data_IF_092688289877
#
_entry.id   IF_092688289877
#
_cell.length_a   1.000
_cell.length_b   1.000
_cell.length_c   1.000
_cell.angle_alpha   90.00
_cell.angle_beta   90.00
_cell.angle_gamma   90.00
#
_symmetry.space_group_name_H-M   'P 1'
#
loop_
_entity.id
_entity.type
_entity.pdbx_description
1 polymer ?
#
# COMPACT_ATOMS: atom_id res chain seq x y z
N UNK A 1 -19.89 3.40 20.58
CA UNK A 1 -19.16 2.93 19.24
C UNK A 1 -18.07 4.31 19.78
N UNK A 2 -16.56 3.74 20.21
CA UNK A 2 -15.83 4.42 21.32
C UNK A 2 -15.19 5.98 20.34
N UNK A 3 -14.88 6.85 20.51
CA UNK A 3 -14.40 8.34 19.86
C UNK A 3 -13.71 8.54 20.62
N UNK A 4 -11.95 8.64 19.78
CA UNK A 4 -11.35 9.27 20.20
C UNK A 4 -10.48 10.18 19.57
N UNK A 5 -10.43 11.58 19.99
CA UNK A 5 -9.94 12.52 18.91
C UNK A 5 -8.34 12.58 19.44
N UNK A 6 -6.88 11.85 18.99
CA UNK A 6 -5.88 11.89 19.60
C UNK A 6 -4.93 13.43 20.00
N UNK A 7 -5.64 14.14 19.69
CA UNK A 7 -5.23 15.96 19.96
C UNK A 7 -6.55 15.74 21.56
N UNK A 8 -7.16 15.45 21.95
CA UNK A 8 -7.59 15.04 23.52
C UNK A 8 -6.02 14.72 24.36
N UNK A 9 -5.54 13.66 23.81
CA UNK A 9 -4.02 13.11 24.36
C UNK A 9 -3.00 14.37 24.39
N UNK A 10 -2.63 14.70 25.45
CA UNK A 10 -1.97 16.31 25.72
C UNK A 10 -0.71 15.88 25.16
N UNK A 11 -0.17 14.31 24.82
CA UNK A 11 1.03 14.12 24.91
C UNK A 11 1.50 14.12 22.95
N UNK A 12 0.66 14.15 22.47
CA UNK A 12 0.21 13.90 21.02
C UNK A 12 0.58 15.72 20.43
N UNK A 13 1.07 16.29 19.57
CA UNK A 13 1.90 17.69 19.54
C UNK A 13 1.37 17.90 18.37
N UNK A 14 1.74 17.22 17.20
CA UNK A 14 0.91 17.08 15.47
C UNK A 14 1.78 18.32 15.35
N UNK A 15 3.16 18.45 15.27
CA UNK A 15 3.90 19.77 14.59
C UNK A 15 4.77 19.12 14.01
N UNK A 16 5.35 17.88 13.55
CA UNK A 16 6.20 17.24 12.77
C UNK A 16 7.54 17.26 13.03
N UNK A 17 7.51 17.73 14.25
CA UNK A 17 8.87 17.83 15.23
C UNK A 17 9.26 16.73 16.61
N UNK A 18 7.87 16.90 17.33
CA UNK A 18 7.95 16.29 18.44
C UNK A 18 7.33 14.56 18.20
N UNK A 19 7.69 14.00 18.53
CA UNK A 19 7.82 12.14 18.43
C UNK A 19 6.45 11.42 18.83
N UNK A 20 5.15 11.28 17.95
CA UNK A 20 4.02 11.69 18.70
C UNK A 20 3.53 10.09 19.26
N UNK A 21 4.92 8.52 18.34
CA UNK A 21 3.98 7.45 18.24
C UNK A 21 3.72 6.79 19.72
N UNK A 22 4.51 6.92 21.19
CA UNK A 22 3.60 6.22 21.83
C UNK A 22 2.26 6.78 22.31
N UNK A 23 2.16 8.14 21.99
CA UNK A 23 0.94 9.02 21.95
C UNK A 23 -0.09 8.60 21.57
N UNK A 24 0.22 8.23 19.93
CA UNK A 24 -0.65 7.83 18.95
C UNK A 24 -1.16 6.76 19.32
N UNK A 25 -0.32 5.42 19.64
CA UNK A 25 -0.98 4.37 19.72
C UNK A 25 -1.65 4.00 21.17
N UNK A 26 -1.09 4.84 22.27
CA UNK A 26 -2.49 4.56 23.31
C UNK A 26 -3.32 5.18 22.53
N UNK A 27 -4.02 6.04 21.97
CA UNK A 27 -4.76 6.47 21.44
C UNK A 27 -6.08 5.76 20.54
N UNK A 28 -4.98 4.32 19.91
CA UNK A 28 -5.77 3.26 18.98
C UNK A 28 -5.95 2.30 20.08
N UNK A 29 -5.09 1.89 21.35
CA UNK A 29 -5.39 1.04 21.77
C UNK A 29 -6.39 1.21 22.88
N UNK A 30 -6.64 3.04 23.13
CA UNK A 30 -8.35 3.09 23.65
C UNK A 30 -9.79 2.37 23.16
N UNK A 31 -9.13 1.78 21.71
CA UNK A 31 -10.11 1.60 20.88
C UNK A 31 -10.08 0.34 20.69
N UNK A 32 -9.29 -0.43 21.08
CA UNK A 32 -8.61 -2.11 20.40
C UNK A 32 -9.95 -2.84 20.16
N UNK A 33 -10.73 -2.85 21.00
CA UNK A 33 -11.84 -3.28 20.97
C UNK A 33 -13.28 -3.25 20.06
N UNK A 34 -12.75 -2.30 18.89
CA UNK A 34 -13.75 -1.65 18.30
C UNK A 34 -14.13 -0.02 18.60
N UNK A 35 -13.86 0.78 17.28
CA UNK A 35 -14.00 2.37 17.68
C UNK A 35 -13.90 2.80 16.42
N UNK A 36 -13.80 4.62 16.88
CA UNK A 36 -13.07 5.45 16.08
C UNK A 36 -11.81 6.39 16.14
N UNK A 37 -10.45 6.26 15.65
CA UNK A 37 -9.49 6.95 16.79
C UNK A 37 -9.54 8.04 15.29
N UNK A 38 -9.86 9.23 15.86
CA UNK A 38 -9.80 10.27 14.73
C UNK A 38 -8.62 11.44 15.17
N UNK A 39 -7.98 11.66 13.54
CA UNK A 39 -6.43 12.58 13.82
C UNK A 39 -6.96 13.71 13.08
N UNK A 40 -7.00 14.87 13.52
CA UNK A 40 -7.01 16.01 13.00
C UNK A 40 -6.04 16.28 12.17
N UNK A 41 -6.77 17.93 11.51
CA UNK A 41 -5.32 18.41 10.33
C UNK A 41 -4.01 18.42 11.54
N UNK A 42 -2.80 18.03 11.27
CA UNK A 42 -1.20 18.25 12.10
C UNK A 42 -0.40 17.37 11.31
N UNK A 43 0.73 17.24 11.39
CA UNK A 43 1.91 16.41 11.29
C UNK A 43 2.66 15.62 12.31
N UNK A 44 2.12 14.71 12.27
CA UNK A 44 2.45 12.91 13.22
C UNK A 44 3.52 12.71 13.24
N UNK A 45 4.69 12.49 12.99
CA UNK A 45 6.15 12.80 13.30
C UNK A 45 5.72 11.13 14.22
N UNK A 46 6.23 10.10 13.72
CA UNK A 46 6.39 8.50 13.88
C UNK A 46 7.61 8.03 13.65
N UNK A 47 8.72 7.19 15.05
CA UNK A 47 9.23 6.43 15.01
C UNK A 47 9.05 4.69 14.81
N UNK A 48 7.75 4.38 15.41
CA UNK A 48 7.58 2.94 14.94
C UNK A 48 6.51 2.86 14.23
N UNK A 49 5.80 1.59 13.63
CA UNK A 49 4.46 1.20 12.89
C UNK A 49 3.45 1.83 14.71
N UNK A 50 2.40 2.06 13.80
CA UNK A 50 1.29 2.47 14.54
C UNK A 50 0.21 1.18 14.21
N UNK A 51 -0.12 0.49 15.19
CA UNK A 51 -0.72 -0.93 14.78
C UNK A 51 -2.08 -0.88 15.78
N UNK A 52 -2.75 -0.91 14.23
CA UNK A 52 -4.56 -1.27 14.27
C UNK A 52 -4.60 -2.51 14.46
N UNK A 53 -5.69 -2.68 15.26
CA UNK A 53 -6.93 -4.17 15.62
C UNK A 53 -8.09 -4.02 14.88
N UNK A 54 -8.81 -4.76 15.00
CA UNK A 54 -9.95 -4.83 14.73
C UNK A 54 -11.02 -4.06 14.88
N UNK A 55 -12.18 -4.09 13.89
CA UNK A 55 -13.61 -3.42 14.19
C UNK A 55 -13.16 -1.78 14.41
N UNK A 56 -12.02 -1.28 13.62
CA UNK A 56 -11.35 0.21 13.93
C UNK A 56 -11.94 1.03 12.73
N UNK A 57 -12.05 2.21 12.88
CA UNK A 57 -12.12 3.45 12.30
C UNK A 57 -10.82 4.63 12.37
N UNK A 58 -9.81 4.43 11.56
CA UNK A 58 -8.61 5.37 11.48
C UNK A 58 -8.94 6.68 10.87
N UNK A 59 -9.62 7.56 11.23
CA UNK A 59 -10.30 8.74 10.52
C UNK A 59 -9.11 9.76 10.35
N UNK A 60 -8.54 10.15 9.54
CA UNK A 60 -7.77 10.66 9.26
C UNK A 60 -8.23 12.58 8.71
N UNK A 61 -8.47 13.73 9.25
CA UNK A 61 -8.44 14.88 7.62
C UNK A 61 -7.31 15.13 6.76
N UNK A 62 -7.88 15.59 5.96
CA UNK A 62 -7.42 15.09 4.81
C UNK A 62 -5.78 16.08 4.99
N UNK A 63 -5.56 16.83 5.99
CA UNK A 63 -4.43 17.32 5.99
C UNK A 63 -3.87 17.17 7.37
N UNK A 64 -4.47 15.56 7.77
CA UNK A 64 -3.28 15.04 8.96
C UNK A 64 -1.93 14.50 8.20
N UNK A 65 -1.25 14.13 8.58
CA UNK A 65 0.51 13.97 7.70
C UNK A 65 0.72 12.94 8.67
N UNK A 66 0.77 11.57 8.66
CA UNK A 66 1.64 10.81 9.27
C UNK A 66 2.96 10.67 8.93
N UNK A 67 4.42 11.25 9.40
CA UNK A 67 5.30 11.46 9.17
C UNK A 67 6.33 10.47 9.57
N UNK A 68 7.31 9.75 8.52
CA UNK A 68 7.71 8.64 9.16
C UNK A 68 9.47 9.79 10.20
N UNK A 69 9.68 8.93 11.35
CA UNK A 69 10.78 10.36 11.70
C UNK A 69 12.12 9.54 11.08
N UNK A 70 13.36 10.61 11.44
CA UNK A 70 14.90 10.12 10.90
C UNK A 70 15.39 9.30 12.65
N UNK A 71 14.58 9.04 13.64
CA UNK A 71 14.60 8.49 14.91
C UNK A 71 13.72 7.44 15.17
N UNK A 72 14.84 6.04 14.72
CA UNK A 72 13.86 5.13 14.62
C UNK A 72 14.40 3.91 15.46
N UNK A 73 14.54 2.88 16.70
CA UNK A 73 15.18 1.98 16.95
C UNK A 73 13.93 0.99 17.36
N UNK A 74 13.62 0.02 16.73
CA UNK A 74 14.48 -0.50 15.36
C UNK A 74 14.01 0.25 14.32
N UNK A 75 14.73 0.11 13.22
CA UNK A 75 14.21 1.12 12.12
C UNK A 75 12.55 0.95 11.74
N UNK A 76 12.17 2.23 11.46
CA UNK A 76 10.75 2.05 10.90
C UNK A 76 10.26 1.67 9.73
N UNK A 77 10.00 0.69 9.70
CA UNK A 77 9.83 -0.23 8.63
C UNK A 77 8.19 -0.14 7.73
N UNK A 78 7.81 0.11 8.62
CA UNK A 78 6.01 0.70 8.47
C UNK A 78 5.28 2.32 9.21
N UNK A 79 4.43 2.95 8.53
CA UNK A 79 3.57 3.64 9.43
C UNK A 79 2.40 3.64 10.18
N UNK A 80 2.02 2.45 9.60
CA UNK A 80 0.70 1.84 9.76
C UNK A 80 0.50 -0.02 9.46
N UNK A 81 0.54 -1.01 10.48
CA UNK A 81 0.25 -2.05 10.17
C UNK A 81 -0.74 -2.76 11.12
N UNK A 82 -1.10 -3.87 10.21
CA UNK A 82 -2.51 -4.88 11.16
C UNK A 82 -1.47 -5.25 12.73
N UNK A 83 -1.93 -5.47 13.55
CA UNK A 83 -1.78 -6.73 14.47
C UNK A 83 -2.29 -8.24 13.84
N UNK A 84 -1.49 -8.91 14.33
CA UNK A 84 -1.11 -10.64 13.71
C UNK A 84 -0.80 -10.55 15.01
N UNK A 85 -1.12 -12.18 15.36
CA UNK A 85 -0.36 -13.53 16.33
C UNK A 85 0.02 -14.34 15.34
N UNK A 86 1.15 -15.11 16.04
CA UNK A 86 1.65 -16.27 15.15
C UNK A 86 0.81 -17.85 15.12
N UNK A 87 -0.68 -17.52 15.26
CA UNK A 87 -0.95 -18.85 15.23
C UNK A 87 -2.68 -18.22 14.14
N UNK A 88 -2.35 -17.14 14.11
CA UNK A 88 -3.85 -16.35 13.26
C UNK A 88 -3.32 -16.66 11.87
N UNK A 89 -4.30 -17.86 11.36
CA UNK A 89 -3.72 -18.31 9.58
C UNK A 89 -4.83 -17.40 8.95
N UNK A 90 -4.77 -17.75 7.62
CA UNK A 90 -5.48 -17.36 6.49
C UNK A 90 -5.93 -16.07 6.69
N UNK A 91 -7.29 -16.30 6.98
CA UNK A 91 -8.23 -14.93 6.77
C UNK A 91 -8.85 -14.10 8.42
N UNK A 92 -8.08 -14.90 9.50
CA UNK A 92 -8.48 -15.36 10.81
C UNK A 92 -7.56 -13.64 11.68
N UNK A 93 -7.18 -13.34 11.08
CA UNK A 93 -6.45 -12.17 11.34
C UNK A 93 -7.53 -10.91 11.74
N UNK A 94 -6.66 -9.96 11.76
CA UNK A 94 -7.06 -8.21 11.98
C UNK A 94 -8.33 -8.04 11.00
N UNK A 95 -9.97 -7.75 11.48
CA UNK A 95 -10.81 -7.61 10.60
C UNK A 95 -11.71 -6.31 10.62
N UNK A 96 -12.64 -6.02 9.55
CA UNK A 96 -13.54 -5.00 9.96
C UNK A 96 -12.84 -3.64 10.30
N UNK A 97 -11.82 -3.30 8.87
CA UNK A 97 -10.83 -2.19 9.79
C UNK A 97 -10.97 -0.88 8.30
N UNK A 98 -10.95 0.34 8.81
CA UNK A 98 -11.51 1.14 7.94
C UNK A 98 -10.29 2.53 8.38
N UNK A 99 -9.42 2.46 7.17
CA UNK A 99 -8.86 3.71 7.09
C UNK A 99 -8.76 4.65 5.99
N UNK A 100 -9.07 6.01 6.91
CA UNK A 100 -9.53 6.98 5.61
C UNK A 100 -9.03 7.95 5.85
N UNK A 101 -9.04 8.86 4.94
CA UNK A 101 -8.16 9.60 5.00
C UNK A 101 -6.83 10.53 5.02
N UNK A 102 -6.09 11.39 5.47
CA UNK A 102 -4.85 11.37 5.52
C UNK A 102 -3.55 11.34 4.39
N UNK A 103 -2.58 11.93 4.76
CA UNK A 103 -1.20 11.76 4.08
C UNK A 103 -0.15 11.20 4.82
N UNK A 104 0.18 10.25 4.41
CA UNK A 104 1.20 8.94 4.61
C UNK A 104 2.28 9.24 3.84
N UNK A 105 3.69 9.99 4.76
CA UNK A 105 4.59 10.23 4.18
C UNK A 105 5.75 9.61 4.73
N UNK A 106 6.53 8.68 3.58
CA UNK A 106 7.85 8.01 4.25
C UNK A 106 8.98 8.94 4.64
N UNK A 107 9.16 10.21 4.36
CA UNK A 107 9.88 10.95 4.79
C UNK A 107 11.00 11.26 3.10
N UNK A 108 10.83 12.02 1.93
CA UNK A 108 12.05 12.22 0.71
C UNK A 108 13.12 12.23 1.55
N UNK A 109 13.59 12.60 2.53
CA UNK A 109 14.98 12.83 2.68
C UNK A 109 15.96 11.23 3.44
N UNK A 110 14.76 10.32 3.29
CA UNK A 110 15.29 9.32 4.06
C UNK A 110 15.35 8.54 3.04
N UNK A 111 16.37 7.22 2.74
CA UNK A 111 16.32 6.18 1.69
C UNK A 111 16.43 4.87 1.82
N UNK A 112 16.26 4.27 3.21
CA UNK A 112 15.94 2.97 4.06
C UNK A 112 14.48 2.46 3.41
N UNK A 113 14.40 1.12 2.82
CA UNK A 113 13.29 0.79 2.43
C UNK A 113 12.32 1.09 3.89
N UNK A 114 10.88 1.52 3.28
CA UNK A 114 9.38 1.39 3.94
C UNK A 114 8.48 1.15 3.25
N UNK A 115 7.55 0.23 3.72
CA UNK A 115 6.11 0.26 3.64
C UNK A 115 5.45 1.48 3.92
N UNK A 116 4.39 1.68 3.24
CA UNK A 116 3.73 3.20 4.17
C UNK A 116 2.56 2.33 5.11
N UNK A 117 1.79 1.16 4.50
CA UNK A 117 0.74 0.09 5.52
C UNK A 117 0.71 -0.92 4.77
N UNK A 118 0.48 -1.86 5.80
CA UNK A 118 0.94 -2.97 5.83
C UNK A 118 -0.29 -3.68 6.43
N UNK A 119 -1.14 -4.73 5.58
CA UNK A 119 -1.83 -5.79 6.25
C UNK A 119 -1.40 -7.08 5.78
N UNK A 120 -1.81 -8.51 7.17
CA UNK A 120 -1.12 -9.92 6.69
C UNK A 120 -2.38 -10.43 7.33
N UNK A 121 -2.55 -11.39 6.70
CA UNK A 121 -4.28 -12.33 7.47
C UNK A 121 -5.46 -11.78 8.02
N UNK A 122 -5.35 -10.73 7.22
CA UNK A 122 -6.39 -9.95 7.41
C UNK A 122 -8.18 -9.75 6.81
N UNK A 123 -8.92 -9.49 7.35
CA UNK A 123 -10.50 -9.59 6.04
C UNK A 123 -10.91 -8.13 6.47
N UNK A 124 -11.96 -8.17 5.53
CA UNK A 124 -12.60 -6.74 5.49
C UNK A 124 -11.77 -5.65 5.39
N UNK A 125 -11.18 -5.29 4.93
CA UNK A 125 -10.17 -4.20 5.25
C UNK A 125 -10.63 -2.96 3.87
N UNK A 126 -10.71 -1.54 4.55
CA UNK A 126 -11.16 -0.21 2.81
C UNK A 126 -10.15 0.39 3.73
N UNK A 127 -9.26 1.19 2.43
CA UNK A 127 -8.50 2.17 2.24
C UNK A 127 -9.14 2.64 1.41
N UNK A 128 -9.19 4.01 1.90
CA UNK A 128 -9.89 5.08 1.38
C UNK A 128 -9.48 6.51 1.11
N UNK A 129 -9.50 7.60 0.71
CA UNK A 129 -9.13 8.96 0.33
C UNK A 129 -8.02 9.21 1.06
N UNK A 130 -7.13 8.87 1.24
CA UNK A 130 -5.79 8.80 1.51
C UNK A 130 -4.74 9.54 0.44
N UNK A 131 -3.75 10.22 0.94
CA UNK A 131 -3.09 9.99 -0.09
C UNK A 131 -1.28 9.60 0.45
N UNK A 132 -0.67 8.94 -0.61
CA UNK A 132 0.99 8.28 -0.15
C UNK A 132 1.75 8.91 -0.99
N UNK A 133 2.86 9.16 -0.17
CA UNK A 133 3.95 9.43 -0.64
C UNK A 133 5.46 9.32 -0.12
N UNK A 134 6.78 9.01 -0.44
CA UNK A 134 8.13 8.60 -0.63
C UNK A 134 8.14 7.60 -0.45
N UNK A 135 7.34 6.26 -0.35
CA UNK A 135 7.72 5.23 -0.39
C UNK A 135 8.99 4.77 -0.63
N UNK A 136 10.27 4.85 0.01
CA UNK A 136 11.49 4.70 -0.79
C UNK A 136 11.55 3.03 -0.49
N UNK A 137 12.31 2.48 -1.69
CA UNK A 137 12.91 1.13 -2.23
C UNK A 137 11.85 -0.35 -1.72
N UNK A 138 10.73 0.27 -0.94
CA UNK A 138 9.41 -0.68 -1.00
C UNK A 138 8.34 -0.16 -1.36
N UNK A 139 7.03 -0.58 -1.00
CA UNK A 139 5.37 -0.55 -1.29
C UNK A 139 4.62 1.00 -0.90
N UNK A 140 3.91 1.74 -1.22
CA UNK A 140 3.00 1.93 -0.60
C UNK A 140 2.21 1.86 -0.10
N UNK A 141 1.51 0.68 -0.52
CA UNK A 141 0.80 -0.25 0.37
C UNK A 141 0.92 -2.23 0.04
N UNK A 142 1.16 -2.98 1.08
CA UNK A 142 1.36 -3.91 0.53
C UNK A 142 0.20 -4.93 1.40
N UNK A 143 -0.48 -5.81 0.96
CA UNK A 143 -1.38 -6.30 1.17
C UNK A 143 -1.01 -8.02 1.05
N UNK A 144 -0.87 -8.23 2.55
CA UNK A 144 -0.65 -9.86 2.92
C UNK A 144 -1.44 -10.83 2.93
N UNK A 145 -1.74 -12.10 2.27
CA UNK A 145 -2.85 -13.08 2.77
C UNK A 145 -4.47 -12.30 3.37
N UNK A 146 -4.40 -11.27 2.58
CA UNK A 146 -5.91 -10.81 2.60
C UNK A 146 -6.87 -11.20 2.33
N UNK A 147 -8.34 -11.01 2.35
CA UNK A 147 -9.44 -11.58 1.73
C UNK A 147 -10.49 -9.88 2.21
N UNK A 148 -11.03 -9.55 1.12
CA UNK A 148 -11.90 -8.68 0.81
C UNK A 148 -11.32 -7.22 1.29
N UNK A 149 -10.13 -7.04 0.52
CA UNK A 149 -9.98 -5.47 0.78
C UNK A 149 -10.22 -4.34 -0.11
N UNK A 150 -10.85 -3.81 -0.01
CA UNK A 150 -10.78 -2.40 -1.28
C UNK A 150 -9.90 -1.21 -0.64
N UNK A 151 -8.97 -0.82 -1.68
CA UNK A 151 -8.46 0.80 -2.02
C UNK A 151 -8.96 1.55 -2.91
N UNK A 152 -9.61 2.48 -2.18
CA UNK A 152 -10.20 3.34 -3.15
C UNK A 152 -9.79 4.79 -3.08
N UNK A 153 -10.40 5.59 -4.36
CA UNK A 153 -10.07 7.19 -4.24
C UNK A 153 -8.78 8.05 -3.64
N UNK A 154 -7.62 6.77 -3.54
CA UNK A 154 -6.61 7.32 -2.87
C UNK A 154 -5.80 7.77 -4.04
N UNK A 155 -4.49 8.51 -3.53
CA UNK A 155 -3.55 9.61 -4.46
C UNK A 155 -2.35 9.05 -4.29
N UNK A 156 -1.22 8.20 -4.99
CA UNK A 156 0.17 7.32 -4.70
C UNK A 156 1.20 8.14 -5.27
N UNK A 157 1.51 8.95 -5.13
CA UNK A 157 3.30 9.64 -5.21
C UNK A 157 3.99 8.83 -5.02
N UNK A 158 4.41 8.37 -4.74
CA UNK A 158 5.37 6.89 -3.68
C UNK A 158 6.50 7.14 -3.79
N UNK A 159 7.29 7.15 -4.90
CA UNK A 159 8.54 6.65 -5.26
C UNK A 159 9.61 8.31 -4.87
N UNK A 160 10.17 7.97 -3.84
CA UNK A 160 11.59 9.26 -3.55
C UNK A 160 13.06 9.39 -3.78
N UNK A 161 13.06 7.87 -4.43
CA UNK A 161 14.45 7.59 -5.01
C UNK A 161 14.76 7.02 -6.74
N UNK A 162 16.12 8.03 -6.82
CA UNK A 162 16.64 7.82 -7.99
C UNK A 162 17.31 6.47 -8.61
N UNK A 163 16.87 5.65 -9.40
CA UNK A 163 17.68 4.74 -9.57
C UNK A 163 18.99 4.47 -10.53
N UNK A 164 19.95 3.95 -9.76
CA UNK A 164 21.20 3.73 -10.54
C UNK A 164 21.71 2.13 -11.28
N UNK A 165 20.69 1.64 -11.01
CA UNK A 165 20.52 -0.10 -11.87
C UNK A 165 19.49 -0.16 -12.28
N UNK A 166 19.77 -1.50 -13.33
CA UNK A 166 18.58 -2.19 -14.28
C UNK A 166 17.23 -2.46 -13.38
N UNK A 167 16.96 -2.74 -12.11
CA UNK A 167 16.10 -3.92 -11.15
C UNK A 167 15.27 -2.77 -10.69
N UNK A 168 13.84 -3.01 -11.42
CA UNK A 168 12.49 -2.39 -11.50
C UNK A 168 11.63 -3.52 -10.68
N UNK A 169 11.17 -3.73 -9.32
CA UNK A 169 10.61 -4.99 -9.20
C UNK A 169 10.09 -3.97 -7.52
N UNK A 170 9.13 -2.69 -7.67
CA UNK A 170 8.31 -2.27 -6.25
C UNK A 170 7.24 -1.85 -7.37
N UNK A 171 6.08 -2.18 -6.51
CA UNK A 171 4.78 -1.54 -7.25
C UNK A 171 4.41 -0.85 -5.72
N UNK A 172 3.33 0.35 -6.61
CA UNK A 172 2.90 1.24 -5.32
C UNK A 172 1.95 0.04 -4.31
N UNK A 173 0.95 -0.71 -5.27
CA UNK A 173 0.55 -1.61 -4.32
C UNK A 173 0.95 -2.89 -4.95
N UNK A 174 1.43 -3.74 -3.88
CA UNK A 174 1.63 -5.16 -4.01
C UNK A 174 0.83 -5.81 -3.05
N UNK A 175 0.37 -7.27 -3.63
CA UNK A 175 -0.47 -7.86 -3.29
C UNK A 175 0.55 -9.23 -3.17
N UNK A 176 1.12 -9.55 -1.71
CA UNK A 176 1.29 -10.70 -1.31
C UNK A 176 0.74 -11.39 -0.83
N UNK A 177 1.74 -12.40 -0.13
CA UNK A 177 1.33 -14.22 0.26
C UNK A 177 1.78 -13.77 1.72
N UNK A 178 1.46 -14.71 3.15
CA UNK A 178 1.54 -14.49 4.28
C UNK A 178 2.93 -15.75 4.66
N UNK A 179 4.21 -14.74 4.16
CA UNK A 179 5.19 -15.80 4.28
C UNK A 179 6.49 -14.95 4.77
N UNK A 180 7.13 -15.82 5.58
CA UNK A 180 8.19 -14.82 6.28
C UNK A 180 9.61 -14.48 5.27
N UNK A 181 9.64 -13.57 5.07
CA UNK A 181 10.32 -12.58 4.32
C UNK A 181 9.96 -12.26 3.03
N UNK A 182 8.74 -12.18 2.70
CA UNK A 182 8.02 -11.85 1.68
C UNK A 182 7.52 -10.33 2.27
N UNK A 183 7.65 -10.24 3.37
CA UNK A 183 7.65 -8.75 3.92
C UNK A 183 8.30 -8.38 5.30
N UNK A 184 8.82 -7.25 5.25
CA UNK A 184 9.83 -7.13 6.38
C UNK A 184 8.98 -7.37 8.25
N UNK A 185 10.06 -7.25 8.86
CA UNK A 185 9.54 -7.51 10.33
C UNK A 185 8.82 -5.95 10.64
N UNK A 186 7.53 -6.54 11.63
CA UNK A 186 6.74 -5.55 12.15
C UNK A 186 7.24 -4.94 13.96
N UNK A 187 7.36 -4.10 14.24
CA UNK A 187 7.64 -4.27 15.26
C UNK A 187 7.22 -2.50 15.90
N UNK A 188 6.12 -3.14 17.26
CA UNK A 188 5.59 -2.21 17.65
C UNK A 188 6.30 -0.67 18.25
N UNK A 189 5.56 0.06 19.42
CA UNK A 189 6.38 1.60 20.06
C UNK A 189 7.26 1.40 21.12
N UNK A 190 6.93 0.20 21.90
CA UNK A 190 8.03 -0.48 22.80
C UNK A 190 8.57 -1.50 21.81
N UNK A 191 9.55 -1.86 20.69
CA UNK A 191 10.27 -2.31 20.22
C UNK A 191 9.93 -3.54 20.20
N UNK A 192 8.40 -4.21 20.46
CA UNK A 192 8.18 -5.83 20.62
C UNK A 192 8.05 -5.72 18.94
N UNK A 193 8.56 -7.37 18.56
CA UNK A 193 7.84 -7.92 16.82
C UNK A 193 6.37 -8.20 17.22
N UNK A 194 5.73 -7.85 16.30
CA UNK A 194 4.86 -8.02 15.59
C UNK A 194 4.70 -9.59 14.75
N UNK A 195 4.41 -10.54 15.73
CA UNK A 195 4.75 -11.90 14.68
C UNK A 195 3.42 -12.29 14.33
N UNK A 196 3.74 -12.94 13.18
CA UNK A 196 2.55 -13.77 12.42
C UNK A 196 2.77 -15.60 11.98
N UNK A 197 1.52 -15.63 11.44
CA UNK A 197 1.13 -17.08 11.04
C UNK A 197 2.36 -17.17 9.59
N UNK A 198 3.32 -17.61 9.10
CA UNK A 198 4.35 -18.17 7.93
C UNK A 198 3.32 -18.93 7.41
N UNK A 199 2.24 -19.07 6.38
CA UNK A 199 1.33 -20.18 5.89
C UNK A 199 1.42 -20.08 5.00
N UNK A 200 1.76 -19.08 3.73
CA UNK A 200 1.57 -19.19 2.27
C UNK A 200 0.23 -18.52 2.28
N UNK A 201 -0.81 -18.12 2.83
CA UNK A 201 -2.26 -17.61 2.38
C UNK A 201 -2.25 -16.04 1.62
N UNK A 202 -2.76 -16.62 0.44
CA UNK A 202 -3.13 -15.51 -0.56
C UNK A 202 -3.80 -14.39 -0.44
N UNK A 203 -3.87 -13.69 -1.22
CA UNK A 203 -4.66 -12.08 -1.27
C UNK A 203 -6.71 -12.93 -2.19
N UNK A 204 -7.45 -12.68 -1.91
CA UNK A 204 -8.53 -12.87 -2.41
C UNK A 204 -9.67 -11.75 -2.75
N UNK A 205 -10.31 -11.93 -3.94
CA UNK A 205 -11.76 -10.55 -3.49
C UNK A 205 -10.82 -8.94 -2.85
N UNK A 206 -9.60 -8.70 -3.92
CA UNK A 206 -9.18 -7.56 -3.80
C UNK A 206 -9.74 -6.60 -5.16
N UNK A 207 -10.39 -5.29 -4.50
CA UNK A 207 -10.83 -3.99 -5.62
C UNK A 207 -9.79 -3.13 -5.10
N UNK A 208 -9.13 -2.16 -6.34
CA UNK A 208 -8.39 -1.17 -6.34
C UNK A 208 -9.56 -0.52 -7.20
N UNK A 209 -9.90 0.63 -6.82
CA UNK A 209 -11.07 1.42 -7.54
C UNK A 209 -10.13 3.05 -7.74
N UNK A 210 -10.93 3.74 -8.66
CA UNK A 210 -10.93 4.95 -8.44
C UNK A 210 -9.71 5.78 -7.66
N UNK A 211 -8.71 5.20 -8.40
CA UNK A 211 -7.23 6.07 -7.46
C UNK A 211 -6.09 6.21 -8.84
N UNK A 212 -5.54 7.32 -8.23
CA UNK A 212 -4.64 8.21 -9.17
C UNK A 212 -3.16 7.73 -9.38
N UNK A 213 -2.29 6.98 -9.65
CA UNK A 213 -1.44 6.63 -9.50
C UNK A 213 -0.12 7.24 -10.43
N UNK A 214 0.97 7.98 -9.48
CA UNK A 214 1.87 8.70 -9.91
C UNK A 214 2.66 7.73 -10.37
N UNK A 215 2.75 7.39 -11.71
CA UNK A 215 3.69 5.69 -11.57
C UNK A 215 5.09 6.66 -12.34
N UNK A 216 6.25 6.62 -11.49
CA UNK A 216 7.82 7.34 -11.87
C UNK A 216 8.83 6.43 -12.30
N UNK A 217 8.26 5.27 -13.48
CA UNK A 217 9.10 4.57 -13.69
C UNK A 217 8.88 2.83 -12.70
N UNK A 218 7.54 3.05 -12.11
CA UNK A 218 7.41 1.83 -11.22
C UNK A 218 5.54 1.42 -11.14
N UNK A 219 5.84 0.16 -11.10
CA UNK A 219 3.95 -0.47 -11.35
C UNK A 219 3.16 0.32 -10.17
N UNK A 220 2.06 0.79 -10.57
CA UNK A 220 0.96 1.09 -10.31
C UNK A 220 0.47 -0.16 -8.70
N UNK A 221 0.67 -1.07 -9.22
CA UNK A 221 -0.51 -2.34 -8.76
C UNK A 221 0.31 -3.48 -9.50
N UNK A 222 0.70 -4.69 -8.63
CA UNK A 222 1.44 -6.10 -8.84
C UNK A 222 1.87 -6.82 -7.68
N UNK A 223 2.55 -7.86 -8.13
CA UNK A 223 2.93 -8.85 -7.35
C UNK A 223 4.17 -9.89 -7.56
N UNK A 224 5.23 -10.07 -7.15
CA UNK A 224 6.58 -10.31 -7.70
C UNK A 224 6.75 -12.01 -7.25
N UNK A 225 6.11 -13.41 -6.69
CA UNK A 225 6.12 -14.47 -6.46
C UNK A 225 5.27 -15.44 -7.54
N UNK A 226 5.49 -16.91 -7.69
CA UNK A 226 5.14 -17.26 -8.34
C UNK A 226 3.43 -17.84 -7.28
N UNK A 227 2.66 -17.00 -7.13
CA UNK A 227 1.27 -16.86 -6.05
C UNK A 227 0.20 -16.80 -6.73
N UNK A 228 -0.80 -17.81 -6.18
CA UNK A 228 -2.34 -17.96 -6.41
C UNK A 228 -3.24 -17.11 -5.49
N UNK A 229 -3.13 -16.22 -6.46
CA UNK A 229 -3.28 -14.46 -5.78
C UNK A 229 -5.38 -14.76 -6.75
N UNK A 230 -6.60 -14.54 -6.33
CA UNK A 230 -7.54 -14.91 -6.67
C UNK A 230 -9.08 -13.53 -6.53
N UNK A 231 -9.73 -13.54 -7.73
CA UNK A 231 -10.48 -12.12 -7.42
C UNK A 231 -10.15 -10.93 -7.20
N UNK A 232 -9.24 -10.32 -8.34
CA UNK A 232 -8.80 -9.08 -8.60
C UNK A 232 -9.15 -8.15 -9.61
N UNK A 233 -9.90 -6.93 -8.67
CA UNK A 233 -10.50 -5.86 -10.09
C UNK A 233 -9.77 -5.01 -9.87
N UNK A 234 -9.45 -4.41 -10.82
CA UNK A 234 -8.91 -2.90 -10.93
C UNK A 234 -9.81 -2.11 -11.79
N UNK A 235 -10.76 -1.26 -11.24
CA UNK A 235 -11.98 -0.73 -12.00
C UNK A 235 -11.55 1.20 -11.82
N UNK A 236 -11.40 1.71 -12.63
CA UNK A 236 -11.60 3.42 -12.58
C UNK A 236 -10.46 4.20 -12.54
N UNK A 237 -9.15 3.37 -12.27
CA UNK A 237 -8.17 4.09 -12.01
C UNK A 237 -7.39 5.04 -12.90
N UNK A 238 -6.69 5.78 -12.74
CA UNK A 238 -5.65 6.74 -13.68
C UNK A 238 -4.58 6.28 -13.29
N UNK A 239 -3.67 5.89 -14.35
CA UNK A 239 -2.14 5.42 -13.91
C UNK A 239 -1.37 7.15 -15.05
N UNK A 240 -0.80 7.46 -14.10
CA UNK A 240 -0.06 8.78 -14.53
C UNK A 240 0.90 8.65 -14.65
N UNK A 241 1.78 8.46 -15.99
CA UNK A 241 3.44 8.07 -16.46
C UNK A 241 4.14 9.90 -16.12
N UNK A 242 5.25 9.72 -16.01
CA UNK A 242 5.79 10.75 -15.63
C UNK A 242 6.22 11.41 -17.38
N UNK A 243 6.27 13.01 -17.17
CA UNK A 243 6.54 13.84 -18.16
C UNK A 243 7.86 13.87 -18.78
N UNK A 244 9.36 13.15 -17.87
CA UNK A 244 10.32 13.59 -17.76
C UNK A 244 11.20 13.09 -17.57
N UNK A 245 11.34 11.38 -17.03
CA UNK A 245 12.00 10.32 -16.56
C UNK A 245 12.63 9.69 -17.69
N UNK A 246 13.66 8.94 -17.89
CA UNK A 246 14.22 8.29 -18.80
C UNK A 246 14.50 7.42 -17.90
N UNK A 247 13.38 6.16 -17.72
CA UNK A 247 13.14 5.21 -17.08
C UNK A 247 12.44 3.88 -17.45
N UNK A 248 12.83 2.52 -17.52
CA UNK A 248 12.39 1.58 -18.23
C UNK A 248 11.00 1.37 -17.40
N UNK A 249 10.04 2.13 -18.12
CA UNK A 249 8.46 1.77 -17.79
C UNK A 249 7.82 0.69 -18.20
N UNK A 250 8.07 -0.85 -17.20
CA UNK A 250 7.66 -1.78 -17.53
C UNK A 250 6.07 -2.40 -16.86
N UNK A 251 5.27 -2.04 -17.66
CA UNK A 251 3.19 -2.41 -17.09
C UNK A 251 3.07 -1.21 -16.06
N UNK A 252 2.43 -0.61 -16.23
CA UNK A 252 1.67 -0.02 -14.92
C UNK A 252 0.95 -0.60 -14.31
N UNK A 253 0.80 -2.41 -14.65
CA UNK A 253 0.02 -3.36 -13.95
C UNK A 253 1.17 -4.69 -14.37
N UNK A 254 1.23 -4.99 -13.53
CA UNK A 254 2.45 -5.99 -13.57
C UNK A 254 1.92 -7.37 -12.61
N UNK A 255 1.54 -8.68 -13.55
CA UNK A 255 1.09 -9.31 -12.71
C UNK A 255 2.03 -10.72 -13.48
N UNK A 256 2.90 -11.35 -12.60
CA UNK A 256 3.40 -12.79 -12.55
C UNK A 256 2.69 -13.87 -12.42
N UNK A 257 3.09 -14.93 -12.99
CA UNK A 257 2.34 -16.39 -13.12
C UNK A 257 1.32 -16.62 -12.06
N UNK A 258 0.59 -17.08 -12.47
CA UNK A 258 -0.52 -17.57 -11.02
C UNK A 258 -1.70 -16.55 -10.06
N UNK A 259 -1.87 -15.41 -10.81
CA UNK A 259 -2.69 -14.64 -10.82
C UNK A 259 -4.21 -14.93 -11.57
N UNK A 260 -5.68 -15.27 -10.90
CA UNK A 260 -6.69 -15.86 -11.36
C UNK A 260 -7.96 -15.27 -10.89
N UNK A 261 -8.71 -14.55 -11.64
CA UNK A 261 -9.98 -13.84 -12.33
C UNK A 261 -9.30 -12.85 -11.79
N UNK A 262 -9.21 -12.36 -12.87
CA UNK A 262 -8.79 -10.60 -12.96
C UNK A 262 -9.28 -9.80 -13.76
N UNK A 263 -10.08 -8.84 -13.41
CA UNK A 263 -10.54 -7.71 -14.30
C UNK A 263 -9.78 -6.83 -14.00
N UNK A 264 -9.84 -5.86 -15.07
CA UNK A 264 -9.12 -4.69 -15.36
C UNK A 264 -10.01 -3.55 -16.48
N UNK A 265 -10.63 -3.01 -16.01
CA UNK A 265 -12.02 -2.33 -16.46
C UNK A 265 -12.05 -0.50 -16.22
N UNK A 266 -12.46 0.40 -17.35
CA UNK A 266 -12.65 1.24 -17.76
C UNK A 266 -11.47 2.10 -16.78
N UNK A 267 -10.33 1.76 -17.06
CA UNK A 267 -8.61 2.10 -16.81
C UNK A 267 -8.05 3.25 -17.37
N UNK A 268 -7.29 4.55 -17.64
CA UNK A 268 -6.91 5.33 -17.79
C UNK A 268 -5.43 4.96 -17.81
N UNK A 269 -4.90 4.95 -18.92
CA UNK A 269 -2.88 4.54 -19.03
C UNK A 269 -2.78 6.03 -19.68
N UNK A 270 -1.73 6.71 -19.38
CA UNK A 270 -1.28 8.18 -19.65
C UNK A 270 0.31 7.75 -19.36
N UNK A 271 0.98 7.48 -20.80
CA UNK A 271 2.03 7.93 -21.19
C UNK A 271 2.91 9.19 -21.89
N UNK A 272 3.66 9.66 -21.30
CA UNK A 272 4.21 10.58 -22.09
C UNK A 272 4.37 10.45 -23.71
N UNK A 273 4.42 11.87 -24.31
CA UNK A 273 4.40 11.60 -26.15
C UNK A 273 5.83 11.43 -26.43
N UNK A 274 6.79 11.34 -25.79
CA UNK A 274 8.42 11.01 -26.36
C UNK A 274 8.73 9.90 -24.96
N UNK A 275 9.49 9.13 -25.32
CA UNK A 275 9.89 7.49 -24.28
C UNK A 275 10.87 6.74 -24.49
N UNK A 276 12.21 6.79 -24.42
CA UNK A 276 13.28 5.73 -24.99
C UNK A 276 12.38 4.46 -24.47
N UNK A 277 11.14 4.20 -23.88
CA UNK A 277 11.05 2.56 -23.27
C UNK A 277 9.58 2.75 -23.33
N UNK A 278 8.81 1.42 -23.74
CA UNK A 278 7.13 1.07 -23.83
C UNK A 278 6.74 0.89 -22.87
N UNK A 279 5.60 2.41 -22.40
CA UNK A 279 4.91 2.27 -21.20
C UNK A 279 3.95 1.13 -21.82
N UNK A 280 4.12 -0.02 -21.09
CA UNK A 280 3.22 -0.88 -21.07
C UNK A 280 1.99 -0.52 -20.37
N UNK A 281 0.80 -1.01 -20.74
CA UNK A 281 -0.59 -1.17 -19.67
C UNK A 281 -0.63 -1.90 -18.85
N UNK A 282 -0.68 -3.24 -18.97
CA UNK A 282 -0.80 -4.59 -18.16
C UNK A 282 -0.03 -5.18 -19.08
N UNK A 283 1.18 -6.29 -18.12
CA UNK A 283 1.96 -7.17 -18.25
C UNK A 283 1.16 -8.11 -17.51
N UNK A 284 0.96 -9.14 -17.66
CA UNK A 284 1.13 -10.69 -17.39
C UNK A 284 2.06 -11.83 -17.74
N UNK A 285 2.65 -12.17 -17.05
CA UNK A 285 3.39 -13.59 -17.22
C UNK A 285 2.67 -14.88 -17.20
N UNK A 286 1.25 -14.99 -17.36
CA UNK A 286 0.54 -16.04 -16.91
C UNK A 286 0.27 -16.68 -17.97
N UNK A 287 0.25 -17.95 -17.88
CA UNK A 287 1.12 -19.27 -19.13
C UNK A 287 -1.11 -19.29 -19.17
N UNK A 288 -1.54 -19.07 -18.69
CA UNK A 288 -3.51 -19.15 -19.16
C UNK A 288 -3.97 -17.29 -19.17
N UNK A 289 -4.01 -17.18 -20.76
CA UNK A 289 -4.58 -16.09 -21.22
C UNK A 289 -5.74 -15.56 -20.91
N UNK A 290 -6.86 -16.39 -20.30
CA UNK A 290 -7.85 -16.38 -19.84
C UNK A 290 -8.64 -15.97 -18.61
N UNK A 291 -7.42 -16.10 -17.67
CA UNK A 291 -7.39 -15.63 -16.38
C UNK A 291 -7.55 -14.27 -16.35
N UNK A 292 -7.47 -13.11 -17.17
CA UNK A 292 -7.52 -11.67 -17.19
C UNK A 292 -8.69 -11.15 -18.11
N UNK A 293 -9.12 -10.54 -17.50
CA UNK A 293 -10.01 -9.47 -18.53
C UNK A 293 -9.79 -7.96 -18.72
N UNK A 294 -9.68 -7.55 -20.11
CA UNK A 294 -8.94 -6.06 -20.28
C UNK A 294 -10.50 -5.20 -20.51
N UNK A 295 -11.00 -4.52 -20.08
CA UNK A 295 -12.52 -4.00 -20.56
C UNK A 295 -12.63 -2.34 -20.78
N UNK A 296 -12.82 -1.76 -21.88
CA UNK A 296 -13.10 -0.17 -21.76
C UNK A 296 -12.03 0.87 -20.97
N UNK A 297 -10.54 0.19 -21.26
CA UNK A 297 -9.48 1.08 -20.60
C UNK A 297 -9.17 1.46 -21.93
N UNK A 298 -8.85 2.89 -21.41
CA UNK A 298 -8.21 4.17 -22.58
C UNK A 298 -6.48 4.32 -22.36
N UNK A 299 -5.72 3.73 -23.33
CA UNK A 299 -4.64 4.09 -23.41
C UNK A 299 -4.31 5.39 -24.14
N UNK A 300 -3.01 6.08 -23.78
CA UNK A 300 -2.58 7.28 -24.66
C UNK A 300 -1.26 7.69 -24.39
N UNK A 301 -0.66 7.65 -25.48
CA UNK A 301 0.71 8.73 -25.38
C UNK A 301 1.49 7.28 -26.31
N UNK A 302 3.23 7.79 -26.51
CA UNK A 302 3.95 6.83 -27.44
C UNK A 302 3.91 5.73 -27.38
N UNK A 303 3.66 4.31 -27.15
CA UNK A 303 3.66 2.81 -26.73
C UNK A 303 2.74 2.33 -25.91
N UNK A 304 1.43 2.80 -25.67
CA UNK A 304 0.85 2.08 -24.85
C UNK A 304 -0.33 1.10 -25.27
N UNK A 305 0.49 -0.38 -25.03
CA UNK A 305 -0.22 -1.75 -25.35
C UNK A 305 -1.51 -2.16 -24.29
N UNK A 306 -1.86 -2.90 -24.72
CA UNK A 306 -3.34 -3.43 -23.67
C UNK A 306 -2.77 -4.58 -22.86
N UNK A 307 -2.03 -5.81 -23.38
CA UNK A 307 -1.65 -6.39 -22.83
C UNK A 307 -1.03 -6.87 -23.58
N UNK A 308 0.47 -7.28 -22.67
CA UNK A 308 1.88 -7.85 -23.14
C UNK A 308 1.85 -9.21 -22.07
N UNK A 309 1.68 -10.33 -22.80
CA UNK A 309 2.06 -11.85 -22.46
C UNK A 309 3.31 -11.82 -21.89
N UNK A 310 4.34 -11.86 -21.32
CA UNK A 310 5.43 -12.55 -21.00
C UNK A 310 5.49 -13.71 -21.52
N UNK A 311 6.73 -13.66 -21.67
CA UNK A 311 7.37 -15.03 -22.25
C UNK A 311 8.41 -15.20 -21.04
#
# INVERSE_FOLDING_TARGET
MNFINVLNNKEVYADGIHDDTKALQSCIDEVKDGGTVYFPDGTYLVSAALIFYSNQILKFSDKAVVLRSDKSEPLTRYLLASYSEPDWAEYEGTHDVVISGGIFDGNKNLDECITLVNTVHCSNITIENCRFRHCAHWHCIEINGTENAVVQNCIFDGPSYTFKTDILFNEQIQLDMSRHGSYGPVYNCDGTLIDFKSDDTVCRNIVIKNNIFKCDGFPGIGHHGDIDHHNILIENNIFDGPSGRIGKSRGYIIFRPMVYNVSVKGNAFIAPEECDSPNIGIITENPDKNILTAEDNIFTGYFSQEIQAGK
#
